data_IF_202762882385
#
_entry.id   IF_202762882385
#
_cell.length_a   1.000
_cell.length_b   1.000
_cell.length_c   1.000
_cell.angle_alpha   90.00
_cell.angle_beta   90.00
_cell.angle_gamma   90.00
#
_symmetry.space_group_name_H-M   'P 1'
#
loop_
_entity.id
_entity.type
_entity.pdbx_description
1 polymer ?
#
# COMPACT_ATOMS: atom_id res chain seq x y z
N UNK A 1 20.58 27.32 -13.35
CA UNK A 1 21.35 26.75 -11.85
C UNK A 1 21.41 24.92 -12.07
N UNK A 2 22.31 25.02 -13.36
CA UNK A 2 23.19 23.40 -13.25
C UNK A 2 23.86 23.36 -11.92
N UNK A 3 23.37 22.49 -11.24
CA UNK A 3 23.67 21.49 -10.30
C UNK A 3 24.75 20.74 -10.12
N UNK A 4 26.06 21.13 -10.94
CA UNK A 4 27.03 19.90 -10.44
C UNK A 4 27.07 18.58 -9.58
N UNK A 5 27.01 17.51 -10.12
CA UNK A 5 26.85 16.25 -9.83
C UNK A 5 28.74 16.30 -9.34
N UNK A 6 29.19 16.08 -8.13
CA UNK A 6 30.58 15.47 -7.87
C UNK A 6 31.06 14.65 -8.47
N UNK A 7 32.18 15.12 -8.98
CA UNK A 7 32.93 13.69 -9.53
C UNK A 7 33.93 12.54 -8.81
N UNK A 8 33.31 11.14 -8.78
CA UNK A 8 33.79 10.22 -7.73
C UNK A 8 33.54 9.47 -6.51
N UNK A 9 32.07 9.06 -7.51
CA UNK A 9 30.98 8.12 -6.80
C UNK A 9 30.97 6.88 -7.28
N UNK A 10 32.50 5.88 -6.82
CA UNK A 10 32.35 4.90 -7.56
C UNK A 10 31.42 4.11 -6.40
N UNK A 11 30.57 2.97 -6.99
CA UNK A 11 29.80 2.75 -5.96
C UNK A 11 30.93 1.79 -5.18
N UNK A 12 31.15 1.40 -4.09
CA UNK A 12 31.85 0.86 -3.05
C UNK A 12 30.91 -0.35 -3.17
N UNK A 13 31.25 -1.36 -3.96
CA UNK A 13 29.84 -2.66 -3.84
C UNK A 13 30.51 -3.29 -3.07
N UNK A 14 29.55 -3.64 -1.95
CA UNK A 14 30.07 -4.86 -0.85
C UNK A 14 30.60 -6.06 -1.11
N UNK A 15 32.08 -6.18 -0.49
CA UNK A 15 32.77 -7.16 -0.79
C UNK A 15 32.16 -8.51 -1.04
N UNK A 16 30.75 -9.09 -0.27
CA UNK A 16 30.23 -9.71 -0.54
C UNK A 16 29.34 -9.94 -1.45
N UNK A 17 28.76 -9.11 -1.80
CA UNK A 17 27.90 -8.93 -2.54
C UNK A 17 28.59 -8.98 -4.11
N UNK A 18 29.60 -8.47 -4.56
CA UNK A 18 31.04 -9.08 -5.32
C UNK A 18 30.97 -10.34 -5.72
N UNK A 19 30.99 -10.96 -4.42
CA UNK A 19 31.45 -12.77 -4.16
C UNK A 19 30.24 -13.30 -4.61
N UNK A 20 29.16 -12.90 -4.32
CA UNK A 20 28.36 -13.51 -4.82
C UNK A 20 27.89 -13.56 -6.28
N UNK A 21 27.69 -11.84 -6.45
CA UNK A 21 27.45 -12.28 -7.81
C UNK A 21 28.71 -13.21 -8.97
N UNK A 22 29.85 -13.01 -8.71
CA UNK A 22 31.09 -13.94 -8.84
C UNK A 22 30.54 -15.23 -9.44
N UNK A 23 30.02 -15.94 -7.90
CA UNK A 23 30.26 -17.33 -7.85
C UNK A 23 28.50 -17.65 -8.62
N UNK A 24 27.93 -17.07 -8.72
CA UNK A 24 26.43 -17.31 -9.58
C UNK A 24 27.28 -17.16 -11.06
N UNK A 25 28.07 -16.58 -11.98
CA UNK A 25 27.88 -16.61 -13.07
C UNK A 25 28.80 -17.59 -13.43
N UNK A 26 30.03 -18.27 -12.28
CA UNK A 26 30.99 -18.96 -12.57
C UNK A 26 30.58 -20.69 -12.50
N UNK A 27 29.54 -20.61 -11.65
CA UNK A 27 29.22 -22.08 -11.58
C UNK A 27 28.38 -22.71 -12.91
N UNK A 28 27.39 -21.96 -13.75
CA UNK A 28 26.68 -22.28 -15.27
C UNK A 28 28.05 -22.17 -16.12
N UNK A 29 28.57 -21.54 -16.06
CA UNK A 29 29.69 -21.22 -17.31
C UNK A 29 30.78 -22.21 -17.12
N UNK A 30 31.32 -22.94 -15.86
CA UNK A 30 31.68 -24.16 -15.46
C UNK A 30 30.99 -25.64 -15.75
N UNK A 31 29.73 -25.19 -15.56
CA UNK A 31 28.70 -26.67 -16.10
C UNK A 31 28.73 -26.94 -17.74
N UNK A 32 28.87 -25.74 -18.89
CA UNK A 32 28.54 -25.61 -19.96
C UNK A 32 30.57 -25.75 -20.24
N UNK A 33 31.17 -25.61 -19.69
CA UNK A 33 32.78 -25.89 -20.45
C UNK A 33 33.06 -27.58 -20.01
N UNK A 34 32.40 -28.06 -19.17
CA UNK A 34 32.63 -29.58 -18.59
C UNK A 34 31.76 -29.83 -19.72
N UNK A 35 30.30 -29.76 -19.88
CA UNK A 35 29.81 -30.39 -20.75
C UNK A 35 29.70 -30.47 -22.08
N UNK A 36 30.47 -28.93 -22.78
CA UNK A 36 31.30 -29.06 -24.49
C UNK A 36 32.51 -30.00 -24.07
N UNK A 37 32.97 -30.07 -23.27
CA UNK A 37 34.42 -30.83 -23.65
C UNK A 37 34.79 -32.18 -23.03
N UNK A 38 33.22 -32.66 -22.29
CA UNK A 38 32.90 -34.17 -22.35
C UNK A 38 32.04 -35.04 -23.63
N UNK A 39 31.78 -34.10 -24.52
CA UNK A 39 30.94 -33.97 -25.85
C UNK A 39 32.40 -34.16 -27.09
N UNK A 40 33.27 -32.97 -26.76
CA UNK A 40 33.99 -32.51 -28.19
C UNK A 40 35.07 -33.55 -27.78
N UNK A 41 35.64 -33.91 -26.86
CA UNK A 41 36.75 -34.91 -26.29
C UNK A 41 36.49 -36.29 -27.26
N UNK A 42 35.84 -37.02 -26.89
CA UNK A 42 35.24 -38.27 -27.99
C UNK A 42 34.95 -38.10 -29.11
N UNK A 43 34.60 -36.96 -29.78
CA UNK A 43 33.82 -36.80 -30.91
C UNK A 43 35.33 -36.29 -31.93
N UNK A 44 36.22 -35.91 -31.17
CA UNK A 44 37.95 -35.49 -31.67
C UNK A 44 38.66 -36.85 -31.91
N UNK A 45 38.39 -37.64 -30.75
CA UNK A 45 39.02 -38.65 -30.67
C UNK A 45 38.26 -39.73 -32.02
N UNK A 46 37.15 -39.86 -31.93
CA UNK A 46 36.34 -40.91 -32.85
C UNK A 46 37.35 -40.73 -34.17
N UNK A 47 37.52 -39.56 -34.75
CA UNK A 47 38.23 -38.87 -36.23
C UNK A 47 39.45 -39.57 -35.96
N UNK A 48 40.04 -39.77 -35.09
CA UNK A 48 41.49 -39.80 -35.13
C UNK A 48 42.11 -41.47 -34.69
N UNK A 49 41.23 -41.88 -34.23
CA UNK A 49 41.42 -43.62 -33.60
C UNK A 49 41.29 -44.79 -34.29
N UNK A 50 42.04 -45.89 -33.99
CA UNK A 50 42.08 -47.13 -35.32
C UNK A 50 40.87 -48.37 -33.96
N UNK A 51 40.19 -49.22 -35.00
CA UNK A 51 39.13 -49.89 -34.73
C UNK A 51 39.49 -50.78 -33.17
N UNK A 52 41.45 -51.33 -33.41
CA UNK A 52 41.26 -52.32 -32.10
C UNK A 52 41.61 -51.19 -30.78
N UNK A 53 41.07 -49.95 -30.72
CA UNK A 53 41.46 -49.04 -30.07
C UNK A 53 40.03 -48.70 -29.29
N UNK A 54 39.46 -48.42 -30.20
CA UNK A 54 37.80 -48.14 -30.16
C UNK A 54 37.16 -49.48 -29.19
N UNK A 55 37.13 -50.51 -29.87
CA UNK A 55 37.09 -52.00 -28.97
C UNK A 55 36.93 -51.59 -27.25
N UNK A 56 38.82 -51.56 -27.03
CA UNK A 56 39.14 -51.69 -25.94
C UNK A 56 38.47 -50.44 -24.79
N UNK A 57 38.20 -48.96 -25.65
CA UNK A 57 37.46 -47.87 -24.79
C UNK A 57 35.64 -48.47 -24.84
N UNK A 58 35.46 -49.02 -25.94
CA UNK A 58 34.24 -49.61 -25.46
C UNK A 58 33.63 -50.38 -24.34
N UNK A 59 34.43 -51.27 -24.56
CA UNK A 59 34.97 -52.37 -23.09
C UNK A 59 34.96 -51.96 -21.85
N UNK A 60 35.61 -50.44 -21.73
CA UNK A 60 35.29 -49.84 -20.25
C UNK A 60 34.39 -49.00 -20.52
N UNK A 61 33.78 -48.65 -21.20
CA UNK A 61 32.70 -47.89 -21.03
C UNK A 61 31.76 -48.61 -20.91
N UNK A 62 31.80 -49.80 -21.60
CA UNK A 62 30.57 -50.77 -21.06
C UNK A 62 30.41 -51.19 -19.72
N UNK A 63 32.00 -51.43 -18.95
CA UNK A 63 31.88 -51.70 -17.27
C UNK A 63 31.38 -50.29 -16.35
N UNK A 64 31.43 -49.59 -17.52
CA UNK A 64 31.16 -47.78 -16.22
C UNK A 64 29.67 -47.73 -16.41
N UNK A 65 28.84 -48.66 -17.44
CA UNK A 65 27.76 -48.15 -17.31
C UNK A 65 26.79 -48.18 -16.25
N UNK A 66 26.97 -49.49 -15.60
CA UNK A 66 26.28 -49.64 -13.95
C UNK A 66 26.40 -47.89 -13.30
N UNK A 67 27.52 -47.56 -13.28
CA UNK A 67 28.02 -47.15 -12.08
C UNK A 67 27.36 -45.66 -12.86
N UNK A 68 27.44 -45.22 -14.25
CA UNK A 68 26.26 -43.94 -14.96
C UNK A 68 24.77 -43.86 -14.43
N UNK A 69 24.57 -45.12 -14.45
CA UNK A 69 22.81 -45.40 -13.89
C UNK A 69 22.93 -45.00 -12.66
N UNK A 70 23.80 -45.34 -11.75
CA UNK A 70 23.86 -45.20 -10.35
C UNK A 70 23.75 -43.14 -9.73
N UNK A 71 24.77 -42.82 -10.46
CA UNK A 71 24.70 -41.27 -10.51
C UNK A 71 23.37 -40.82 -10.88
N UNK A 72 23.02 -41.43 -12.12
CA UNK A 72 22.08 -40.36 -12.81
C UNK A 72 20.38 -40.51 -11.53
N UNK A 73 20.55 -41.72 -11.39
CA UNK A 73 19.30 -41.75 -10.47
C UNK A 73 19.19 -40.83 -9.13
N UNK A 74 20.80 -41.26 -8.08
CA UNK A 74 20.97 -39.77 -7.37
C UNK A 74 20.78 -38.64 -7.80
N UNK A 75 21.32 -38.23 -8.95
CA UNK A 75 21.29 -36.80 -9.66
C UNK A 75 19.65 -36.45 -9.79
N UNK A 76 18.90 -37.17 -10.20
CA UNK A 76 17.30 -37.03 -10.04
C UNK A 76 16.59 -37.33 -8.81
N UNK A 77 16.81 -38.27 -7.86
CA UNK A 77 16.78 -37.79 -6.14
C UNK A 77 16.86 -36.32 -6.09
N UNK A 78 18.09 -35.68 -5.92
CA UNK A 78 18.67 -34.48 -5.59
C UNK A 78 18.01 -33.46 -6.44
N UNK A 79 17.37 -33.56 -7.38
CA UNK A 79 16.77 -32.51 -8.48
C UNK A 79 14.77 -32.87 -7.80
N UNK A 80 14.66 -33.92 -7.63
CA UNK A 80 13.24 -34.11 -6.92
C UNK A 80 12.93 -33.53 -5.63
N UNK A 81 14.06 -33.87 -5.07
CA UNK A 81 14.03 -33.07 -3.69
C UNK A 81 14.45 -31.95 -3.18
N UNK A 82 14.63 -31.28 -4.35
CA UNK A 82 15.17 -29.95 -4.42
C UNK A 82 14.05 -28.94 -5.17
N UNK A 83 13.55 -29.53 -6.24
CA UNK A 83 11.73 -29.07 -6.47
C UNK A 83 10.55 -29.37 -5.69
N UNK A 84 10.49 -30.56 -4.35
CA UNK A 84 10.07 -30.22 -3.38
C UNK A 84 10.17 -29.65 -2.34
N UNK A 85 11.62 -29.18 -1.83
CA UNK A 85 11.92 -28.21 -1.17
C UNK A 85 11.37 -26.35 -1.99
N UNK A 86 12.07 -26.05 -3.16
CA UNK A 86 11.46 -25.30 -3.59
C UNK A 86 9.48 -24.83 -4.06
N UNK A 87 9.01 -26.20 -4.52
CA UNK A 87 7.63 -26.04 -4.27
C UNK A 87 7.24 -25.85 -2.72
N UNK A 88 7.84 -26.18 -1.92
CA UNK A 88 6.94 -25.31 -0.16
C UNK A 88 7.61 -23.99 0.05
N UNK A 89 8.72 -23.77 -0.50
CA UNK A 89 9.16 -22.18 -0.65
C UNK A 89 8.25 -21.33 -1.02
N UNK A 90 8.19 -21.41 -2.29
CA UNK A 90 6.94 -20.96 -3.22
C UNK A 90 5.97 -20.78 -2.70
N UNK A 91 5.21 -21.73 -1.57
CA UNK A 91 4.15 -21.53 -1.06
C UNK A 91 4.20 -20.32 0.08
N UNK A 92 5.40 -20.59 0.78
CA UNK A 92 5.07 -19.94 2.00
C UNK A 92 5.54 -18.13 1.54
N UNK A 93 6.22 -17.68 0.58
CA UNK A 93 6.64 -17.05 0.07
C UNK A 93 5.15 -16.35 -0.53
N UNK A 94 4.54 -16.76 -0.85
CA UNK A 94 2.83 -16.29 -1.52
C UNK A 94 1.56 -16.03 -0.12
N UNK A 95 2.14 -17.31 1.23
CA UNK A 95 1.44 -16.86 2.29
C UNK A 95 1.60 -15.24 2.46
N UNK A 96 3.52 -15.44 3.09
CA UNK A 96 3.89 -14.06 3.25
C UNK A 96 3.45 -12.60 2.11
N UNK A 97 3.78 -12.86 0.92
CA UNK A 97 3.19 -11.92 0.26
C UNK A 97 1.69 -11.30 0.39
N UNK A 98 0.62 -12.50 0.44
CA UNK A 98 -0.43 -12.51 1.14
C UNK A 98 -0.93 -11.59 1.82
N UNK A 99 -0.05 -11.87 3.35
CA UNK A 99 0.17 -10.77 4.63
C UNK A 99 0.73 -9.27 4.16
N UNK A 100 1.81 -9.82 3.72
CA UNK A 100 2.44 -8.16 3.42
C UNK A 100 1.59 -7.02 2.40
N UNK A 101 0.74 -7.29 2.17
CA UNK A 101 -0.27 -7.12 0.92
C UNK A 101 -0.96 -6.45 1.96
N UNK A 102 -1.71 -7.05 2.56
CA UNK A 102 -3.11 -6.64 3.40
C UNK A 102 -2.64 -5.75 4.93
N UNK A 103 -1.71 -6.04 5.65
CA UNK A 103 -0.93 -4.89 6.05
C UNK A 103 -0.59 -3.60 5.45
N UNK A 104 0.39 -3.80 4.16
CA UNK A 104 0.30 -2.79 3.15
C UNK A 104 -0.90 -1.39 3.27
N UNK A 105 -1.88 -2.22 2.75
CA UNK A 105 -3.47 -1.42 2.42
C UNK A 105 -3.52 -0.98 4.03
N UNK A 106 -3.79 -1.61 4.74
CA UNK A 106 -3.99 -1.10 6.46
C UNK A 106 -3.19 -0.33 6.55
N UNK A 107 -1.67 0.03 6.56
CA UNK A 107 -0.90 0.87 6.83
C UNK A 107 -1.46 2.25 5.91
N UNK A 108 -1.30 1.81 4.48
CA UNK A 108 -1.86 3.21 3.52
C UNK A 108 -2.96 4.08 4.06
N UNK A 109 -4.46 3.18 4.48
CA UNK A 109 -5.34 3.70 4.74
C UNK A 109 -5.10 4.61 6.05
N UNK A 110 -4.43 4.01 7.33
CA UNK A 110 -4.08 4.61 8.73
C UNK A 110 -2.96 6.27 7.66
N UNK A 111 -2.28 5.93 6.80
CA UNK A 111 -1.16 7.22 6.95
C UNK A 111 -2.41 8.19 5.81
N UNK A 112 -3.27 7.52 5.08
CA UNK A 112 -4.03 8.78 4.68
C UNK A 112 -4.98 9.41 5.24
N UNK A 113 -5.36 8.83 6.08
CA UNK A 113 -6.27 9.37 7.38
C UNK A 113 -4.99 10.10 8.14
N UNK A 114 -3.77 9.84 8.83
CA UNK A 114 -2.76 10.99 8.96
C UNK A 114 -2.85 12.33 8.41
N UNK A 115 -2.37 12.01 6.82
CA UNK A 115 -2.28 12.75 6.06
C UNK A 115 -3.31 13.96 5.60
N UNK A 116 -5.03 13.55 5.77
CA UNK A 116 -6.00 14.35 5.63
C UNK A 116 -5.95 15.11 7.33
N UNK A 117 -5.77 14.07 7.97
CA UNK A 117 -5.66 15.38 9.37
C UNK A 117 -4.69 16.80 9.63
N UNK A 118 -3.60 16.16 8.91
CA UNK A 118 -2.10 17.23 8.66
C UNK A 118 -2.96 18.29 7.94
N UNK A 119 -3.00 17.91 6.58
CA UNK A 119 -3.86 19.00 5.58
C UNK A 119 -4.84 20.04 6.43
N UNK A 120 -5.80 19.42 7.18
CA UNK A 120 -7.00 20.43 7.57
C UNK A 120 -6.06 21.01 9.05
N UNK A 121 -5.37 19.91 9.96
CA UNK A 121 -4.67 21.08 10.98
C UNK A 121 -3.67 22.42 10.17
N UNK A 122 -2.92 22.36 9.45
CA UNK A 122 -2.22 23.32 8.32
C UNK A 122 -2.84 24.48 8.16
N UNK A 123 -4.29 24.10 7.33
CA UNK A 123 -5.43 24.53 6.97
C UNK A 123 -5.96 25.69 8.24
N UNK A 124 -5.97 25.13 9.56
CA UNK A 124 -6.69 25.68 10.55
C UNK A 124 -5.48 27.19 10.88
N UNK A 125 -3.85 26.57 11.20
CA UNK A 125 -2.89 27.14 12.17
C UNK A 125 -2.58 28.42 10.65
N UNK A 126 -2.47 28.08 9.14
CA UNK A 126 -1.69 29.25 8.63
C UNK A 126 -3.62 29.63 7.90
N UNK A 127 -3.55 31.14 7.76
CA UNK A 127 -4.55 31.25 6.76
C UNK A 127 -4.31 32.05 5.37
N UNK A 128 -3.54 31.43 5.00
CA UNK A 128 -3.14 31.68 3.59
C UNK A 128 -2.95 30.71 2.69
N UNK A 129 -2.96 29.26 3.59
CA UNK A 129 -2.95 27.91 3.12
C UNK A 129 -4.89 27.87 3.07
N UNK A 130 -5.58 28.81 3.89
CA UNK A 130 -7.11 28.92 3.62
C UNK A 130 -7.64 29.39 2.86
N UNK A 131 -6.94 29.88 1.82
CA UNK A 131 -7.56 30.67 0.89
C UNK A 131 -7.34 30.19 -0.21
N UNK A 132 -6.68 28.83 -0.57
CA UNK A 132 -6.77 27.93 -1.42
C UNK A 132 -7.73 27.24 -1.70
N UNK A 133 -8.89 26.74 -0.48
CA UNK A 133 -10.02 26.36 -0.74
C UNK A 133 -11.19 27.25 -1.36
N UNK A 134 -12.05 26.30 -2.35
CA UNK A 134 -12.61 26.77 -3.00
C UNK A 134 -13.80 27.77 -1.95
N UNK A 135 -14.89 28.59 -2.09
CA UNK A 135 -15.72 29.53 -1.46
C UNK A 135 -16.56 28.48 -1.57
N UNK A 136 -16.69 28.27 -0.22
CA UNK A 136 -18.49 27.53 -0.05
C UNK A 136 -19.63 28.36 -0.52
N UNK A 137 -20.59 27.67 -0.94
CA UNK A 137 -21.91 28.25 -1.96
C UNK A 137 -22.95 29.34 -1.30
N UNK A 138 -22.21 29.37 0.01
CA UNK A 138 -22.76 30.88 0.50
C UNK A 138 -22.07 32.02 0.51
N UNK A 139 -21.11 32.04 -0.20
CA UNK A 139 -20.42 33.03 -0.66
C UNK A 139 -19.81 34.13 0.26
N UNK A 140 -19.76 33.08 1.36
CA UNK A 140 -18.70 33.83 2.78
C UNK A 140 -17.69 32.87 2.56
N UNK A 141 -16.77 33.42 3.25
CA UNK A 141 -14.99 33.22 3.51
C UNK A 141 -15.19 31.87 4.23
N UNK A 142 -14.77 31.07 4.14
CA UNK A 142 -14.38 29.53 4.95
C UNK A 142 -13.69 30.17 6.41
N UNK A 143 -14.44 29.96 7.79
CA UNK A 143 -13.59 30.31 8.64
C UNK A 143 -12.98 29.07 9.20
N UNK A 144 -12.16 29.22 10.01
CA UNK A 144 -11.00 28.13 11.05
C UNK A 144 -12.25 27.23 11.58
N UNK A 145 -13.48 27.54 12.48
CA UNK A 145 -14.56 27.02 12.55
C UNK A 145 -15.00 25.82 11.70
N UNK A 146 -15.46 26.33 10.08
CA UNK A 146 -15.95 25.49 9.29
C UNK A 146 -15.30 24.16 8.76
N UNK A 147 -13.96 24.48 8.91
CA UNK A 147 -13.02 23.64 8.33
C UNK A 147 -13.17 22.64 9.93
N UNK A 148 -12.98 23.18 10.75
CA UNK A 148 -12.98 22.45 11.77
C UNK A 148 -14.35 21.07 12.36
N UNK A 149 -15.14 21.88 12.01
CA UNK A 149 -17.01 21.17 11.98
C UNK A 149 -16.71 20.15 10.65
N UNK A 150 -16.04 20.22 9.75
CA UNK A 150 -15.73 19.61 8.49
C UNK A 150 -14.85 18.16 8.96
N UNK A 151 -13.75 18.58 9.97
CA UNK A 151 -12.90 17.29 10.88
C UNK A 151 -13.66 16.29 11.36
N UNK A 152 -14.34 17.28 12.22
CA UNK A 152 -15.40 16.18 13.22
C UNK A 152 -16.07 15.47 12.71
N UNK A 153 -16.68 16.03 11.81
CA UNK A 153 -17.96 15.06 10.81
C UNK A 153 -16.97 14.34 9.94
N UNK A 154 -16.45 14.29 9.27
CA UNK A 154 -15.16 13.14 8.98
C UNK A 154 -15.15 12.45 9.91
N UNK A 155 -14.58 12.77 11.06
CA UNK A 155 -13.90 11.91 12.03
C UNK A 155 -15.00 10.92 12.76
N UNK A 156 -16.00 11.09 12.76
CA UNK A 156 -17.61 10.12 12.49
C UNK A 156 -17.68 9.57 11.70
N UNK A 157 -18.13 9.75 10.38
CA UNK A 157 -18.00 9.55 9.30
C UNK A 157 -16.53 7.64 9.47
N UNK A 158 -15.38 8.46 9.47
CA UNK A 158 -14.27 7.20 9.31
C UNK A 158 -14.37 6.62 10.53
N UNK A 159 -15.16 6.86 11.49
CA UNK A 159 -15.48 5.84 13.01
C UNK A 159 -16.32 4.92 12.71
N UNK A 160 -17.36 5.31 11.52
CA UNK A 160 -18.39 4.28 11.47
C UNK A 160 -18.07 3.44 10.03
N UNK A 161 -16.83 3.63 9.32
CA UNK A 161 -16.81 3.02 8.30
C UNK A 161 -15.78 2.09 8.40
N UNK A 162 -15.09 2.09 9.45
CA UNK A 162 -14.03 1.33 10.12
C UNK A 162 -14.71 0.43 11.27
N UNK A 163 -15.98 -0.01 11.00
CA UNK A 163 -16.59 -0.17 12.42
C UNK A 163 -16.31 -0.14 13.62
N UNK A 164 -15.55 0.75 13.99
CA UNK A 164 -15.48 0.99 15.19
C UNK A 164 -16.20 1.76 16.11
N UNK A 165 -17.60 2.38 15.73
CA UNK A 165 -18.48 2.63 16.55
C UNK A 165 -19.89 2.08 15.81
N UNK A 166 -20.97 1.35 16.36
CA UNK A 166 -22.09 1.08 15.58
C UNK A 166 -22.79 2.60 14.89
N UNK A 167 -24.01 2.16 14.19
CA UNK A 167 -24.90 2.63 13.78
C UNK A 167 -25.78 3.69 15.12
N UNK A 168 -26.26 2.64 15.87
CA UNK A 168 -26.50 3.75 16.96
C UNK A 168 -25.73 4.42 17.47
N UNK A 169 -24.67 4.28 17.69
CA UNK A 169 -23.25 4.99 18.58
C UNK A 169 -23.37 6.34 17.84
N UNK A 170 -23.15 6.16 16.25
CA UNK A 170 -23.12 7.16 15.17
C UNK A 170 -24.45 8.34 15.70
N UNK A 171 -25.19 7.58 15.27
CA UNK A 171 -26.60 8.69 15.83
C UNK A 171 -26.54 9.58 16.51
N UNK A 172 -26.33 8.86 18.10
CA UNK A 172 -25.85 9.54 19.40
C UNK A 172 -25.00 10.40 19.15
N UNK A 173 -23.91 10.22 18.72
CA UNK A 173 -22.84 11.42 18.41
C UNK A 173 -23.04 12.62 17.62
N UNK A 174 -23.78 12.01 16.49
CA UNK A 174 -24.36 13.63 15.36
C UNK A 174 -25.45 13.60 15.87
N UNK A 175 -26.19 13.66 16.99
CA UNK A 175 -27.25 14.15 17.68
C UNK A 175 -26.71 14.94 18.64
N UNK A 176 -25.44 14.80 19.39
CA UNK A 176 -25.01 15.28 20.69
C UNK A 176 -23.86 16.98 19.61
N UNK A 177 -23.95 16.24 18.38
CA UNK A 177 -22.97 17.51 17.56
C UNK A 177 -23.73 18.70 17.19
N UNK A 178 -25.01 18.01 17.38
CA UNK A 178 -25.82 18.74 16.27
C UNK A 178 -26.74 19.86 17.37
N UNK A 179 -26.08 19.42 18.74
CA UNK A 179 -26.43 20.82 19.64
C UNK A 179 -25.49 21.96 19.79
N UNK A 180 -24.31 21.71 19.68
CA UNK A 180 -23.51 22.99 18.87
C UNK A 180 -24.11 23.65 17.89
N UNK A 181 -24.05 25.45 18.10
CA UNK A 181 -24.42 25.65 17.16
C UNK A 181 -23.47 26.37 15.68
N UNK A 182 -22.52 25.90 16.09
CA UNK A 182 -21.29 26.46 15.13
C UNK A 182 -21.95 24.34 13.98
N UNK A 183 -21.65 23.91 14.29
CA UNK A 183 -22.10 22.88 13.81
C UNK A 183 -23.37 22.70 12.80
N UNK A 184 -24.47 23.10 13.94
CA UNK A 184 -25.92 22.99 13.27
C UNK A 184 -25.82 24.33 11.87
N UNK A 185 -24.98 25.41 11.92
CA UNK A 185 -25.02 26.71 11.17
C UNK A 185 -23.77 25.88 9.97
N UNK A 186 -22.91 25.26 10.14
CA UNK A 186 -22.03 24.78 9.31
C UNK A 186 -22.65 23.81 8.32
N UNK A 187 -23.61 22.85 8.96
CA UNK A 187 -24.28 21.57 8.27
C UNK A 187 -25.29 22.51 7.40
N UNK A 188 -25.89 23.49 7.69
CA UNK A 188 -27.21 24.07 7.03
C UNK A 188 -26.45 24.93 5.76
N UNK A 189 -25.33 25.57 5.80
CA UNK A 189 -24.59 26.33 4.79
C UNK A 189 -24.25 25.04 3.95
N UNK A 190 -23.54 23.31 3.92
CA UNK A 190 -23.42 23.03 3.71
C UNK A 190 -23.96 21.80 2.71
N UNK A 191 -25.17 21.23 3.48
CA UNK A 191 -25.86 20.07 2.88
C UNK A 191 -26.49 20.15 1.92
N UNK A 192 -26.28 21.29 1.01
CA UNK A 192 -27.18 21.46 -0.88
C UNK A 192 -25.77 21.53 -1.70
N UNK A 193 -24.30 21.91 -0.91
CA UNK A 193 -23.38 21.33 -1.86
C UNK A 193 -23.32 19.85 -1.71
N UNK A 194 -23.25 19.83 -0.28
CA UNK A 194 -22.61 18.34 0.04
C UNK A 194 -23.35 16.97 -0.82
N UNK A 195 -25.15 17.32 -1.16
CA UNK A 195 -25.27 16.19 -1.94
C UNK A 195 -25.08 16.58 -3.16
N UNK A 196 -24.98 17.95 -3.43
CA UNK A 196 -24.81 17.81 -5.40
C UNK A 196 -23.45 16.89 -5.40
N UNK A 197 -22.12 17.42 -4.73
CA UNK A 197 -20.79 16.43 -4.79
C UNK A 197 -20.87 15.31 -4.87
N UNK A 198 -21.81 14.38 -3.68
CA UNK A 198 -21.84 13.10 -3.01
C UNK A 198 -22.32 12.02 -4.09
N UNK A 199 -23.11 12.31 -5.08
CA UNK A 199 -24.43 11.94 -5.77
C UNK A 199 -24.14 10.78 -6.58
N UNK A 200 -24.63 9.78 -6.07
CA UNK A 200 -24.06 8.24 -6.69
C UNK A 200 -22.26 7.70 -6.26
N UNK A 201 -22.38 8.24 -4.92
CA UNK A 201 -21.53 7.02 -3.67
C UNK A 201 -22.42 6.57 -2.51
N UNK A 202 -22.55 5.66 -2.38
CA UNK A 202 -23.87 5.01 -1.35
C UNK A 202 -24.05 5.07 0.07
N UNK A 203 -21.98 4.79 0.23
CA UNK A 203 -21.63 5.21 1.16
C UNK A 203 -21.56 6.97 2.19
N UNK A 204 -20.94 8.02 0.63
CA UNK A 204 -21.04 9.17 1.54
C UNK A 204 -22.88 9.88 1.57
N UNK A 205 -23.88 9.39 0.38
CA UNK A 205 -25.45 9.40 0.78
C UNK A 205 -26.10 8.83 2.02
N UNK A 206 -25.48 7.82 2.15
CA UNK A 206 -25.84 7.25 3.50
C UNK A 206 -25.56 8.51 4.82
N UNK A 207 -24.41 8.82 4.74
CA UNK A 207 -23.89 9.39 5.80
C UNK A 207 -24.34 10.84 5.76
N UNK A 208 -24.57 11.06 4.42
CA UNK A 208 -24.98 12.46 4.86
C UNK A 208 -26.66 12.80 4.92
N UNK A 209 -27.42 11.90 4.63
CA UNK A 209 -28.43 11.14 5.08
C UNK A 209 -28.65 10.89 6.47
N UNK A 210 -27.49 10.42 7.50
CA UNK A 210 -28.01 10.14 8.87
C UNK A 210 -27.53 11.34 9.67
N UNK A 211 -27.03 12.54 9.27
CA UNK A 211 -26.66 13.68 9.65
C UNK A 211 -27.57 14.81 9.33
N UNK A 212 -28.57 14.35 7.92
CA UNK A 212 -29.68 15.29 7.77
C UNK A 212 -30.94 14.94 8.37
N UNK A 213 -30.83 13.78 9.56
CA UNK A 213 -31.91 13.02 10.23
C UNK A 213 -31.16 14.07 11.34
N UNK A 214 -30.28 13.55 12.16
CA UNK A 214 -29.30 14.46 13.29
C UNK A 214 -30.04 16.06 13.00
N UNK A 215 -29.89 16.61 12.13
CA UNK A 215 -30.02 18.17 11.64
C UNK A 215 -31.73 18.29 11.71
N UNK A 216 -32.30 17.45 11.21
CA UNK A 216 -33.99 17.95 11.70
C UNK A 216 -34.61 17.38 13.03
N UNK A 217 -33.76 16.74 13.60
CA UNK A 217 -34.38 16.55 15.00
C UNK A 217 -33.66 17.43 15.90
N UNK A 218 -32.44 18.23 15.20
CA UNK A 218 -31.87 19.59 16.46
C UNK A 218 -32.79 20.83 16.24
N UNK A 219 -32.92 21.49 17.82
CA UNK A 219 -33.81 22.70 17.70
C UNK A 219 -32.51 23.50 17.07
N UNK A 220 -33.64 24.33 16.48
CA UNK A 220 -32.47 25.83 15.60
C UNK A 220 -31.73 26.91 16.67
N UNK A 221 -30.49 27.14 16.69
CA UNK A 221 -29.79 27.71 17.81
C UNK A 221 -30.10 28.85 17.85
N UNK A 222 -30.64 29.64 18.79
CA UNK A 222 -31.05 31.11 19.07
C UNK A 222 -29.72 32.16 18.70
N UNK A 223 -30.21 33.19 17.69
CA UNK A 223 -29.26 34.19 17.56
C UNK A 223 -28.88 35.27 18.97
N UNK A 224 -27.67 35.24 18.71
CA UNK A 224 -26.91 35.59 19.75
C UNK A 224 -27.47 37.19 19.83
N UNK A 225 -27.66 37.61 19.06
CA UNK A 225 -28.67 39.48 19.13
C UNK A 225 -30.23 39.81 19.75
N UNK A 226 -30.71 38.28 19.94
CA UNK A 226 -32.16 38.27 20.10
C UNK A 226 -31.76 38.50 21.88
N UNK A 227 -31.26 37.23 22.77
CA UNK A 227 -30.60 37.21 23.89
C UNK A 227 -30.00 38.71 24.90
N UNK A 228 -28.96 39.31 23.49
CA UNK A 228 -28.68 40.65 23.98
C UNK A 228 -29.42 42.19 24.22
N UNK A 229 -30.71 41.84 22.93
CA UNK A 229 -31.41 42.70 22.94
C UNK A 229 -32.76 42.46 23.82
N UNK A 230 -33.02 41.50 24.70
CA UNK A 230 -34.23 41.07 25.63
C UNK A 230 -33.57 41.75 27.05
N UNK A 231 -32.35 41.44 26.86
CA UNK A 231 -31.72 41.58 28.26
C UNK A 231 -31.76 43.42 28.55
N UNK A 232 -31.56 43.72 27.14
CA UNK A 232 -31.56 45.32 27.14
C UNK A 232 -32.79 46.26 27.65
N UNK A 233 -33.33 45.46 26.65
CA UNK A 233 -35.29 45.62 27.04
C UNK A 233 -35.78 45.14 28.67
N UNK A 234 -35.03 44.28 28.90
CA UNK A 234 -35.63 44.27 30.46
C UNK A 234 -34.73 45.23 31.70
N UNK A 235 -33.78 45.95 31.14
CA UNK A 235 -32.96 46.77 32.14
C UNK A 235 -33.34 48.42 32.17
N UNK A 236 -34.59 48.44 31.26
CA UNK A 236 -35.26 49.94 31.24
C UNK A 236 -36.67 49.74 31.72
#
# INVERSE_FOLDING_TARGET
MDGDAPPGYVPIMDRRQWLRTFAVFSAPTVGIALVTAGLAIPTVLLFRTDEATLDRWSKIGEALSPIGVFFSGVAFVGIALTLFLQGRELRNQREELTIAREEQQRSSEIALRELHTSLIRMAIDDPELRQVWPLMASGAGVTKKDHYCNLILNLQKVAYETRTIELAELRGALGHLMESRDIYLFWRKVRAVRVQVTQGDEGEDFFTAEVDRAFAHAAPPVPRGLLSRFRDALRR
#
